data_IF_202092414420
#
_entry.id   IF_202092414420
#
_cell.length_a   1.000
_cell.length_b   1.000
_cell.length_c   1.000
_cell.angle_alpha   90.00
_cell.angle_beta   90.00
_cell.angle_gamma   90.00
#
_symmetry.space_group_name_H-M   'P 1'
#
loop_
_entity.id
_entity.type
_entity.pdbx_description
1 polymer ?
#
# COMPACT_ATOMS: atom_id res chain seq x y z
N UNK A 1 -37.93 -3.21 -14.87
CA UNK A 1 -37.96 -1.97 -15.74
C UNK A 1 -37.75 -0.37 -15.12
N UNK A 2 -36.81 -0.25 -15.39
CA UNK A 2 -36.52 1.15 -14.38
C UNK A 2 -36.60 2.30 -15.04
N UNK A 3 -36.86 3.51 -15.07
CA UNK A 3 -36.57 4.49 -15.73
C UNK A 3 -35.30 4.93 -15.51
N UNK A 4 -34.28 5.68 -16.72
CA UNK A 4 -33.72 6.21 -16.36
C UNK A 4 -33.62 7.63 -16.28
N UNK A 5 -33.09 8.58 -15.23
CA UNK A 5 -32.67 9.96 -15.54
C UNK A 5 -31.99 10.30 -16.81
N UNK A 6 -32.90 11.52 -17.54
CA UNK A 6 -32.14 12.13 -19.17
C UNK A 6 -31.97 13.18 -18.68
N UNK A 7 -30.84 13.90 -17.86
CA UNK A 7 -30.69 15.09 -17.42
C UNK A 7 -30.52 16.00 -18.94
N UNK A 8 -31.65 16.65 -19.29
CA UNK A 8 -30.91 17.42 -20.73
C UNK A 8 -30.07 19.24 -20.17
N UNK A 9 -28.93 19.48 -20.54
CA UNK A 9 -28.58 19.95 -20.80
C UNK A 9 -28.78 20.86 -21.37
N UNK A 10 -29.68 21.95 -21.65
CA UNK A 10 -30.20 22.56 -22.56
C UNK A 10 -30.94 23.76 -21.72
N UNK A 11 -30.16 24.82 -21.06
CA UNK A 11 -30.55 25.73 -20.61
C UNK A 11 -29.36 27.14 -20.12
N UNK A 12 -28.57 26.90 -21.34
CA UNK A 12 -27.52 28.19 -21.26
C UNK A 12 -27.44 28.96 -22.88
N UNK A 13 -28.24 29.32 -23.27
CA UNK A 13 -28.54 29.94 -24.62
C UNK A 13 -29.81 31.07 -24.93
N UNK A 14 -30.46 31.13 -23.93
CA UNK A 14 -31.60 32.18 -24.00
C UNK A 14 -31.81 33.51 -23.02
N UNK A 15 -30.95 34.58 -23.24
CA UNK A 15 -30.99 35.20 -22.43
C UNK A 15 -30.63 36.72 -22.77
N UNK A 16 -31.06 36.06 -24.58
CA UNK A 16 -30.20 37.56 -25.30
C UNK A 16 -31.86 38.61 -26.01
N UNK A 17 -32.41 38.50 -25.18
CA UNK A 17 -33.94 39.09 -25.84
C UNK A 17 -35.02 39.70 -24.69
N UNK A 18 -34.27 40.57 -23.53
CA UNK A 18 -34.75 41.74 -22.88
C UNK A 18 -33.99 42.70 -22.31
N UNK A 19 -33.77 43.50 -23.40
CA UNK A 19 -32.75 44.76 -23.07
C UNK A 19 -33.78 46.21 -23.85
N UNK A 20 -34.76 46.54 -23.28
CA UNK A 20 -35.32 48.00 -23.23
C UNK A 20 -36.34 48.09 -21.93
N UNK A 21 -36.57 47.08 -21.07
CA UNK A 21 -36.69 47.75 -19.16
C UNK A 21 -35.67 48.67 -18.62
N UNK A 22 -36.51 49.78 -18.53
CA UNK A 22 -35.69 50.70 -17.63
C UNK A 22 -34.98 49.79 -16.63
N UNK A 23 -33.61 49.38 -16.30
CA UNK A 23 -33.23 49.07 -15.11
C UNK A 23 -34.03 49.43 -13.64
N UNK A 24 -35.01 48.63 -13.26
CA UNK A 24 -35.54 48.80 -11.47
C UNK A 24 -34.48 49.08 -10.64
N UNK A 25 -34.11 50.26 -9.92
CA UNK A 25 -32.25 50.66 -9.37
C UNK A 25 -32.62 49.67 -8.34
N UNK A 26 -34.11 49.49 -7.65
CA UNK A 26 -33.66 48.65 -6.28
C UNK A 26 -33.25 47.10 -6.55
N UNK A 27 -33.70 46.56 -8.03
CA UNK A 27 -33.26 45.61 -8.60
C UNK A 27 -32.21 44.80 -8.43
N UNK A 28 -30.99 46.25 -9.38
CA UNK A 28 -30.12 46.18 -9.57
C UNK A 28 -29.11 46.42 -8.26
N UNK A 29 -29.37 46.92 -7.29
CA UNK A 29 -28.85 47.21 -5.95
C UNK A 29 -29.14 45.37 -5.40
N UNK A 30 -30.36 45.16 -5.28
CA UNK A 30 -30.35 43.73 -4.71
C UNK A 30 -29.77 42.60 -4.74
N UNK A 31 -28.96 42.64 -6.12
CA UNK A 31 -28.34 41.70 -6.92
C UNK A 31 -26.51 42.33 -6.77
N UNK A 32 -26.20 43.53 -6.68
CA UNK A 32 -25.50 43.76 -5.82
C UNK A 32 -24.59 43.23 -4.43
N UNK A 33 -25.82 43.50 -3.14
CA UNK A 33 -25.82 43.38 -2.37
C UNK A 33 -25.55 41.68 -2.51
N UNK A 34 -26.35 41.04 -2.81
CA UNK A 34 -26.23 39.30 -3.07
C UNK A 34 -24.87 38.55 -3.25
N UNK A 35 -24.53 40.01 -4.25
CA UNK A 35 -23.01 39.65 -5.17
C UNK A 35 -21.47 39.89 -3.46
N UNK A 36 -21.85 41.03 -3.20
CA UNK A 36 -21.09 41.35 -1.97
C UNK A 36 -21.09 40.06 -0.85
N UNK A 37 -22.47 39.93 -0.83
CA UNK A 37 -21.98 38.94 -0.13
C UNK A 37 -21.80 37.54 0.16
N UNK A 38 -22.18 37.06 -1.33
CA UNK A 38 -21.22 35.83 -1.65
C UNK A 38 -19.98 36.00 -2.09
N UNK A 39 -19.25 37.03 -1.99
CA UNK A 39 -17.93 37.13 -2.19
C UNK A 39 -17.19 37.04 -0.80
N UNK A 40 -17.91 38.08 0.15
CA UNK A 40 -17.93 37.77 1.45
C UNK A 40 -17.64 36.39 2.28
N UNK A 41 -18.36 35.87 1.98
CA UNK A 41 -18.94 34.16 2.26
C UNK A 41 -17.61 33.35 1.56
N UNK A 42 -16.93 33.60 0.53
CA UNK A 42 -16.48 33.14 -0.69
C UNK A 42 -14.75 33.12 0.68
N UNK A 43 -14.56 34.87 0.46
CA UNK A 43 -13.05 35.08 1.19
C UNK A 43 -13.21 34.19 2.84
N UNK A 44 -14.23 34.61 3.37
CA UNK A 44 -14.45 33.79 4.94
C UNK A 44 -13.66 32.08 4.95
N UNK A 45 -14.44 31.57 3.69
CA UNK A 45 -14.27 30.81 3.85
C UNK A 45 -12.95 30.22 3.33
N UNK A 46 -11.66 30.83 2.65
CA UNK A 46 -10.52 30.96 2.02
C UNK A 46 -9.91 31.00 3.77
N UNK A 47 -9.79 32.29 4.53
CA UNK A 47 -9.59 32.44 5.82
C UNK A 47 -9.60 31.10 6.74
N UNK A 48 -10.36 30.27 6.78
CA UNK A 48 -10.84 29.47 7.57
C UNK A 48 -10.10 27.93 6.87
N UNK A 49 -9.79 27.72 5.05
CA UNK A 49 -9.13 26.94 4.66
C UNK A 49 -7.33 27.13 4.94
N UNK A 50 -7.10 28.47 5.12
CA UNK A 50 -6.16 28.87 5.52
C UNK A 50 -5.47 28.50 7.02
N UNK A 51 -6.70 28.66 7.63
CA UNK A 51 -6.33 28.42 9.13
C UNK A 51 -6.07 26.90 9.40
N UNK A 52 -6.93 26.20 8.89
CA UNK A 52 -7.06 24.78 9.25
C UNK A 52 -5.45 24.07 7.85
N UNK A 53 -5.28 24.68 7.21
CA UNK A 53 -3.92 24.49 6.54
C UNK A 53 -2.99 24.69 7.29
N UNK A 54 -2.46 25.58 8.30
CA UNK A 54 -1.57 25.71 9.27
C UNK A 54 -1.83 25.02 10.02
N UNK A 55 -2.83 24.22 10.55
CA UNK A 55 -3.06 23.31 11.45
C UNK A 55 -2.71 22.23 11.45
N UNK A 56 -2.65 21.82 10.23
CA UNK A 56 -2.23 20.68 9.51
C UNK A 56 -0.94 20.63 9.34
N UNK A 57 0.06 21.88 8.70
CA UNK A 57 1.19 21.69 8.70
C UNK A 57 2.04 21.45 10.35
N UNK A 58 1.23 22.37 10.92
CA UNK A 58 1.94 22.12 12.66
C UNK A 58 1.27 20.81 13.15
N UNK A 59 1.01 19.77 12.86
CA UNK A 59 0.74 18.43 13.15
C UNK A 59 1.93 17.50 12.13
N UNK A 60 1.43 17.94 10.77
CA UNK A 60 2.58 17.23 9.92
C UNK A 60 4.17 17.78 10.25
N UNK A 61 4.47 18.57 11.04
CA UNK A 61 5.87 18.73 11.71
C UNK A 61 6.10 18.08 13.44
N UNK A 62 5.23 18.01 14.15
CA UNK A 62 5.35 17.07 15.30
C UNK A 62 5.61 15.60 14.81
N UNK A 63 5.10 15.36 13.71
CA UNK A 63 4.80 13.57 13.46
C UNK A 63 6.20 13.83 12.82
N UNK A 64 7.34 14.55 11.75
CA UNK A 64 8.42 14.57 11.35
C UNK A 64 9.21 15.08 12.80
N UNK A 65 9.05 15.53 13.34
CA UNK A 65 10.19 15.62 15.20
C UNK A 65 10.18 13.93 15.74
N UNK A 66 8.59 13.57 15.65
CA UNK A 66 9.03 11.95 16.30
C UNK A 66 9.44 11.08 15.39
N UNK A 67 8.92 11.46 14.26
CA UNK A 67 10.10 10.38 13.29
C UNK A 67 11.37 10.31 13.23
N UNK A 68 11.68 11.37 13.32
CA UNK A 68 13.22 11.77 13.16
C UNK A 68 13.87 11.42 15.00
N UNK A 69 13.50 11.49 15.99
CA UNK A 69 13.60 11.05 17.13
C UNK A 69 13.28 9.86 17.23
N UNK A 70 12.57 8.46 16.48
CA UNK A 70 12.38 7.43 16.31
C UNK A 70 13.94 6.81 15.67
N UNK A 71 14.06 7.59 14.43
CA UNK A 71 14.98 7.12 13.65
C UNK A 71 16.47 7.49 14.47
N UNK A 72 16.58 8.69 15.22
CA UNK A 72 17.78 8.75 15.92
C UNK A 72 18.04 7.93 17.15
N UNK A 73 16.79 6.98 17.83
CA UNK A 73 16.90 5.84 18.50
C UNK A 73 17.69 4.51 17.76
N UNK A 74 16.59 4.20 16.94
CA UNK A 74 16.81 3.33 16.18
C UNK A 74 18.60 3.35 15.55
N UNK A 75 19.27 4.37 15.35
CA UNK A 75 20.83 4.03 15.03
C UNK A 75 21.62 4.28 16.25
N UNK A 76 21.21 4.28 17.51
CA UNK A 76 21.66 4.56 18.56
C UNK A 76 21.68 2.91 19.42
N UNK A 77 20.74 1.97 19.13
CA UNK A 77 20.71 0.69 19.14
C UNK A 77 21.60 0.12 18.32
N UNK A 78 22.30 0.39 16.90
CA UNK A 78 22.98 0.28 16.09
C UNK A 78 24.29 0.39 16.56
N UNK A 79 24.61 1.78 17.11
CA UNK A 79 26.20 2.18 17.35
C UNK A 79 26.75 1.42 18.47
N UNK A 80 25.77 0.86 19.22
CA UNK A 80 26.16 0.12 20.76
C UNK A 80 26.65 -1.54 20.87
N UNK A 81 26.51 -1.51 19.28
CA UNK A 81 27.41 -2.97 19.01
C UNK A 81 28.35 -3.34 18.30
N UNK A 82 29.14 -1.69 18.42
CA UNK A 82 30.38 -1.73 18.00
C UNK A 82 31.58 -1.40 18.39
N UNK A 83 31.64 -1.84 19.75
CA UNK A 83 32.77 -2.04 20.45
C UNK A 83 32.87 -3.96 20.91
N UNK A 84 32.52 -4.80 19.77
CA UNK A 84 33.57 -6.08 19.83
C UNK A 84 34.77 -6.17 18.83
N UNK A 85 35.99 -5.95 19.50
CA UNK A 85 37.19 -5.80 19.53
C UNK A 85 37.19 -7.34 18.37
N UNK A 86 37.99 -7.00 17.34
CA UNK A 86 39.50 -7.69 16.65
C UNK A 86 39.05 -9.11 17.25
N UNK A 87 37.64 -10.24 16.77
CA UNK A 87 37.98 -11.16 16.16
C UNK A 87 38.42 -11.73 14.99
N UNK A 88 39.44 -12.48 15.05
CA UNK A 88 39.88 -12.80 13.47
C UNK A 88 39.18 -13.12 12.07
N UNK A 89 39.48 -12.61 11.25
CA UNK A 89 38.73 -12.81 9.90
C UNK A 89 38.47 -14.02 9.56
N UNK A 90 39.36 -15.25 10.13
CA UNK A 90 39.18 -16.59 9.09
C UNK A 90 37.57 -17.05 10.01
N UNK A 91 37.06 -16.56 10.61
CA UNK A 91 36.09 -17.15 11.33
C UNK A 91 34.53 -16.31 10.92
N UNK A 92 34.26 -16.03 9.50
CA UNK A 92 33.42 -15.92 8.61
C UNK A 92 33.04 -17.17 7.89
N UNK A 93 33.00 -18.25 9.00
CA UNK A 93 32.07 -19.87 8.26
C UNK A 93 30.94 -18.48 7.84
N UNK A 94 30.59 -19.40 6.48
CA UNK A 94 29.45 -18.98 5.64
C UNK A 94 28.66 -20.02 6.35
N UNK A 95 28.46 -20.63 7.31
CA UNK A 95 27.20 -21.43 8.08
C UNK A 95 26.95 -20.84 9.43
N UNK A 96 27.11 -19.46 9.72
CA UNK A 96 27.02 -18.84 11.03
C UNK A 96 25.23 -18.54 10.86
N UNK A 97 24.33 -18.95 12.09
CA UNK A 97 23.03 -19.06 11.97
C UNK A 97 22.95 -17.23 11.93
N UNK A 98 21.83 -16.42 11.84
CA UNK A 98 20.84 -15.22 11.43
C UNK A 98 21.27 -14.83 13.32
N UNK A 99 22.22 -13.74 13.08
CA UNK A 99 22.01 -13.21 15.05
C UNK A 99 20.58 -12.64 14.66
N UNK A 100 19.77 -13.65 15.17
CA UNK A 100 18.50 -13.76 15.92
C UNK A 100 18.98 -12.89 17.21
N UNK A 101 18.45 -11.30 17.63
CA UNK A 101 18.23 -10.56 19.02
C UNK A 101 18.58 -11.91 19.86
N UNK A 102 17.94 -13.03 20.44
CA UNK A 102 17.58 -13.47 21.14
C UNK A 102 19.09 -14.86 21.25
N UNK A 103 19.76 -15.21 20.30
CA UNK A 103 20.82 -15.58 19.59
C UNK A 103 21.78 -15.10 20.01
N UNK A 104 21.90 -13.94 19.85
CA UNK A 104 22.74 -12.13 20.48
C UNK A 104 22.95 -12.21 21.74
N UNK A 105 22.07 -12.94 22.12
CA UNK A 105 21.83 -12.65 23.74
C UNK A 105 22.06 -14.24 24.58
N UNK A 106 22.59 -14.62 23.82
CA UNK A 106 23.10 -15.94 24.36
C UNK A 106 21.53 -17.09 24.82
N UNK A 107 20.47 -16.27 24.63
CA UNK A 107 19.27 -17.57 25.36
C UNK A 107 19.61 -18.79 23.88
N UNK A 108 18.86 -19.61 24.65
CA UNK A 108 18.46 -21.01 23.97
C UNK A 108 17.57 -20.55 22.87
N UNK A 109 18.12 -20.50 21.34
CA UNK A 109 17.44 -20.85 20.30
C UNK A 109 17.02 -21.72 20.35
N UNK A 110 15.87 -22.25 19.64
CA UNK A 110 15.58 -23.98 19.13
C UNK A 110 16.08 -23.86 17.79
N UNK A 111 17.39 -24.51 17.77
CA UNK A 111 18.39 -24.90 16.01
C UNK A 111 17.34 -25.92 15.45
N UNK A 112 16.77 -25.28 14.67
CA UNK A 112 16.49 -26.39 13.49
C UNK A 112 17.75 -27.32 12.77
N UNK A 113 17.21 -28.59 12.97
CA UNK A 113 18.24 -29.30 12.56
C UNK A 113 19.16 -29.19 11.57
N UNK A 114 20.79 -29.59 11.50
CA UNK A 114 21.23 -29.42 10.23
C UNK A 114 20.84 -30.51 9.50
N UNK A 115 20.63 -31.78 10.00
CA UNK A 115 20.27 -32.66 9.09
C UNK A 115 19.40 -33.14 8.45
N UNK A 116 18.91 -32.30 7.51
CA UNK A 116 17.77 -31.85 6.79
C UNK A 116 17.59 -33.05 5.94
N UNK A 117 16.97 -34.73 6.28
CA UNK A 117 16.18 -35.56 5.84
C UNK A 117 14.80 -36.01 6.17
N UNK A 118 13.76 -35.08 5.22
CA UNK A 118 12.55 -35.48 5.21
C UNK A 118 12.01 -36.66 4.72
N UNK A 119 11.05 -37.89 5.22
CA UNK A 119 10.31 -38.73 4.99
C UNK A 119 9.71 -39.03 3.91
N UNK A 120 9.45 -37.61 3.46
CA UNK A 120 8.56 -37.60 1.94
C UNK A 120 9.51 -37.24 0.82
N UNK A 121 9.29 -37.67 -0.40
CA UNK A 121 9.77 -36.45 -1.43
C UNK A 121 9.17 -35.88 -2.40
N UNK A 122 7.61 -35.66 -2.10
CA UNK A 122 6.93 -33.97 -2.41
C UNK A 122 5.80 -34.67 -1.43
N UNK A 123 5.76 -33.10 -0.62
CA UNK A 123 5.48 -32.57 0.40
C UNK A 123 4.20 -31.65 -0.16
N UNK A 124 2.52 -31.66 -0.10
CA UNK A 124 1.39 -30.97 -0.71
C UNK A 124 1.20 -29.60 0.39
N UNK A 125 1.86 -28.48 0.08
CA UNK A 125 1.52 -27.37 0.71
C UNK A 125 0.36 -26.60 0.06
N UNK A 126 -0.73 -26.61 0.82
CA UNK A 126 -2.31 -24.91 0.44
C UNK A 126 -1.75 -23.63 0.77
N UNK A 127 -1.47 -23.38 -0.41
CA UNK A 127 -1.37 -21.93 0.06
C UNK A 127 -2.83 -21.19 -1.14
N UNK A 128 -3.36 -20.06 0.32
CA UNK A 128 -4.45 -19.22 0.36
C UNK A 128 -3.69 -17.78 -0.05
N UNK A 129 -5.07 -17.21 -0.72
CA UNK A 129 -5.17 -15.89 -0.78
C UNK A 129 -6.60 -15.40 -1.09
N UNK A 130 -7.57 -15.25 0.31
CA UNK A 130 -8.85 -15.12 0.34
C UNK A 130 -9.36 -16.37 0.10
N UNK A 131 -10.91 -16.66 -0.42
CA UNK A 131 -10.89 -18.39 -0.97
C UNK A 131 -10.50 -18.56 -1.99
N UNK A 132 -9.22 -18.64 -2.67
CA UNK A 132 -8.70 -19.11 -3.22
C UNK A 132 -7.65 -19.73 -3.05
N UNK A 133 -7.51 -20.75 -3.33
CA UNK A 133 -6.16 -21.46 -2.90
C UNK A 133 -5.25 -22.59 -4.26
N UNK A 134 -4.15 -22.55 -4.05
CA UNK A 134 -3.50 -23.30 -5.18
C UNK A 134 -2.22 -24.67 -4.47
N UNK A 135 -2.27 -25.69 -4.57
CA UNK A 135 -1.37 -26.66 -4.00
C UNK A 135 0.03 -26.35 -4.36
N UNK A 136 0.83 -26.18 -3.65
CA UNK A 136 2.65 -26.09 -3.82
C UNK A 136 3.16 -27.11 -3.64
N UNK A 137 4.19 -28.22 -4.74
CA UNK A 137 4.45 -29.00 -4.31
C UNK A 137 5.74 -29.10 -4.03
N UNK A 138 6.02 -29.19 -3.15
CA UNK A 138 7.28 -28.85 -1.77
C UNK A 138 8.35 -30.47 -2.10
N UNK A 139 9.40 -30.14 -3.12
CA UNK A 139 10.33 -31.66 -3.08
C UNK A 139 11.11 -31.35 -1.72
N UNK A 140 11.81 -32.64 -1.55
CA UNK A 140 12.64 -33.16 -0.37
C UNK A 140 13.79 -32.42 -0.58
N UNK A 141 14.47 -32.34 -1.70
CA UNK A 141 16.01 -31.57 -1.97
C UNK A 141 15.46 -30.25 -2.50
N UNK A 142 14.42 -29.37 -1.54
CA UNK A 142 14.58 -28.07 -1.88
C UNK A 142 15.21 -27.22 -0.57
N UNK A 143 16.00 -26.08 -0.81
CA UNK A 143 16.05 -25.41 0.18
C UNK A 143 15.32 -24.52 0.66
N UNK A 144 15.50 -23.31 1.31
CA UNK A 144 14.29 -22.45 1.98
C UNK A 144 14.31 -21.16 0.42
N UNK A 145 15.70 -20.96 0.00
CA UNK A 145 15.40 -20.57 -1.57
C UNK A 145 14.66 -20.58 -2.50
N UNK A 146 14.81 -21.82 -3.11
CA UNK A 146 13.39 -22.79 -4.17
C UNK A 146 12.32 -22.72 -3.10
N UNK A 147 12.22 -23.04 -1.99
CA UNK A 147 10.65 -22.69 -1.69
C UNK A 147 10.43 -21.71 -1.90
N UNK A 148 11.26 -20.24 -1.35
CA UNK A 148 10.79 -18.65 -1.29
C UNK A 148 10.32 -18.39 -2.59
N UNK A 149 10.92 -18.92 -3.66
CA UNK A 149 10.92 -18.69 -5.06
C UNK A 149 9.55 -19.27 -5.41
N UNK A 150 9.13 -20.43 -5.26
CA UNK A 150 7.86 -21.02 -5.35
C UNK A 150 6.89 -20.34 -4.92
N UNK A 151 6.98 -19.74 -3.85
CA UNK A 151 5.72 -19.59 -3.24
C UNK A 151 5.30 -18.30 -3.56
N UNK A 152 6.54 -17.28 -4.31
CA UNK A 152 6.27 -16.02 -4.89
C UNK A 152 5.37 -16.33 -6.53
N UNK A 153 6.07 -17.58 -6.68
CA UNK A 153 5.16 -18.03 -7.98
C UNK A 153 3.43 -18.39 -7.87
N UNK A 154 3.44 -19.38 -6.79
CA UNK A 154 2.04 -19.35 -6.17
C UNK A 154 1.09 -18.64 -5.79
N UNK A 155 1.74 -17.48 -5.45
CA UNK A 155 1.09 -15.76 -5.35
C UNK A 155 1.01 -15.15 -6.39
N UNK A 156 1.85 -15.32 -7.42
CA UNK A 156 1.45 -14.41 -8.51
C UNK A 156 0.44 -15.33 -9.35
N UNK A 157 0.26 -16.73 -9.19
CA UNK A 157 -0.49 -17.76 -10.43
C UNK A 157 -2.07 -17.20 -9.36
N UNK A 158 -1.83 -17.34 -7.88
CA UNK A 158 -3.21 -16.83 -7.53
C UNK A 158 -3.77 -15.57 -7.48
N UNK A 159 -3.38 -14.45 -8.58
CA UNK A 159 -3.53 -13.27 -8.75
C UNK A 159 -3.72 -13.24 -10.35
N UNK A 160 -5.15 -12.69 -10.26
CA UNK A 160 -5.47 -12.02 -11.79
C UNK A 160 -4.58 -11.42 -12.57
N UNK A 161 -4.08 -11.31 -13.51
CA UNK A 161 -3.61 -10.76 -14.58
C UNK A 161 -4.12 -8.89 -14.63
N UNK A 162 -5.49 -8.78 -14.85
CA UNK A 162 -5.81 -7.04 -14.22
C UNK A 162 -5.33 -6.94 -12.73
N UNK A 163 -5.45 -7.87 -11.79
CA UNK A 163 -4.76 -7.07 -10.42
C UNK A 163 -3.70 -7.43 -10.39
N UNK A 164 -2.57 -7.66 -10.69
CA UNK A 164 -1.29 -7.79 -11.25
C UNK A 164 -0.69 -6.40 -11.35
N UNK A 165 -1.39 -5.90 -12.23
CA UNK A 165 -1.17 -4.36 -12.69
C UNK A 165 -1.63 -3.12 -12.26
N UNK A 166 -3.25 -3.71 -11.73
CA UNK A 166 -3.80 -2.40 -10.96
C UNK A 166 -4.09 -2.73 -9.42
N UNK A 167 -3.52 -3.86 -8.91
CA UNK A 167 -3.82 -3.98 -7.14
C UNK A 167 -2.33 -3.03 -6.75
N UNK A 168 -3.09 -1.95 -5.87
CA UNK A 168 -2.45 -1.35 -5.01
C UNK A 168 -1.84 -2.57 -3.76
N UNK A 169 -1.97 -3.54 -3.70
CA UNK A 169 -2.10 -4.22 -2.42
C UNK A 169 -1.11 -5.27 -2.96
N UNK A 170 -0.08 -5.69 -2.02
CA UNK A 170 0.57 -6.48 -2.06
C UNK A 170 1.15 -7.70 -0.87
N UNK A 171 1.44 -8.49 -1.16
CA UNK A 171 1.90 -9.59 0.22
C UNK A 171 2.36 -8.83 1.49
N UNK A 172 1.53 -8.60 2.23
CA UNK A 172 1.82 -7.95 3.67
C UNK A 172 2.69 -9.08 4.58
N UNK A 173 2.15 -9.98 4.64
CA UNK A 173 2.72 -11.23 5.73
C UNK A 173 2.02 -12.05 4.95
N UNK A 174 2.61 -13.38 5.54
CA UNK A 174 2.22 -14.96 5.18
C UNK A 174 1.83 -15.53 6.60
N UNK A 175 0.92 -16.11 6.78
CA UNK A 175 0.25 -16.48 8.08
C UNK A 175 0.29 -18.15 7.68
N UNK A 176 0.46 -18.59 8.97
CA UNK A 176 -0.24 -20.08 9.10
C UNK A 176 -1.34 -20.27 9.27
N UNK A 177 -2.45 -20.93 8.09
CA UNK A 177 -3.52 -21.43 8.25
C UNK A 177 -3.90 -23.25 8.69
N UNK A 178 -5.16 -23.39 9.04
CA UNK A 178 -5.49 -24.62 8.92
C UNK A 178 -5.85 -25.06 7.63
N UNK A 179 -5.44 -26.05 7.24
CA UNK A 179 -5.38 -26.57 5.69
C UNK A 179 -7.06 -27.21 5.22
N UNK A 180 -8.02 -27.15 6.22
CA UNK A 180 -9.03 -28.22 6.22
C UNK A 180 -10.06 -27.54 5.03
N UNK A 181 -10.78 -28.58 4.15
CA UNK A 181 -11.32 -27.95 3.39
C UNK A 181 -13.38 -27.73 3.31
N UNK A 182 -13.61 -27.84 5.20
CA UNK A 182 -14.56 -27.37 5.40
C UNK A 182 -14.87 -25.97 5.58
N UNK A 183 -14.12 -25.42 5.78
CA UNK A 183 -14.28 -24.07 6.36
C UNK A 183 -14.02 -22.94 4.54
N UNK A 184 -15.04 -22.28 4.80
CA UNK A 184 -15.06 -21.08 3.60
C UNK A 184 -14.23 -20.70 3.52
N UNK A 185 -13.06 -19.97 4.90
CA UNK A 185 -12.52 -19.27 5.17
C UNK A 185 -11.28 -19.84 5.55
N UNK A 186 -9.89 -19.57 5.46
CA UNK A 186 -8.67 -20.35 6.61
C UNK A 186 -8.73 -20.14 7.76
N UNK A 187 -8.78 -20.42 8.51
CA UNK A 187 -8.49 -20.19 10.36
C UNK A 187 -7.15 -19.93 10.33
N UNK A 188 -6.83 -18.82 10.78
CA UNK A 188 -5.16 -18.45 11.31
C UNK A 188 -4.67 -19.10 12.69
N UNK A 189 -3.66 -19.52 12.39
CA UNK A 189 -3.15 -20.23 14.02
C UNK A 189 -1.72 -19.43 14.76
N UNK A 190 -2.11 -19.06 15.59
CA UNK A 190 -0.93 -17.94 16.08
C UNK A 190 -1.99 -16.64 16.57
N UNK A 191 -0.32 -16.17 17.53
CA UNK A 191 -0.88 -14.93 18.37
C UNK A 191 -1.48 -13.73 16.76
N UNK A 192 -2.90 -13.09 17.27
CA UNK A 192 -3.54 -12.51 16.09
C UNK A 192 -2.49 -11.54 15.80
N UNK A 193 -1.37 -11.04 15.62
CA UNK A 193 -0.73 -10.26 14.24
C UNK A 193 0.95 -10.86 14.78
N UNK A 194 1.03 -11.33 13.35
CA UNK A 194 2.64 -10.82 13.29
C UNK A 194 3.39 -9.54 13.41
N UNK A 195 3.65 -9.13 14.53
CA UNK A 195 4.62 -8.05 14.94
C UNK A 195 5.29 -7.10 13.29
N UNK A 196 4.74 -5.87 13.06
CA UNK A 196 5.49 -5.80 11.69
C UNK A 196 6.49 -5.75 11.11
N UNK A 197 7.82 -5.83 12.30
CA UNK A 197 9.01 -6.24 12.29
C UNK A 197 9.14 -7.52 11.49
N UNK A 198 8.13 -8.53 11.83
CA UNK A 198 8.40 -10.02 11.45
C UNK A 198 8.15 -9.74 10.15
N UNK A 199 6.98 -9.71 9.71
CA UNK A 199 6.69 -9.03 8.71
C UNK A 199 7.52 -8.86 7.28
N UNK A 200 8.20 -7.33 8.05
CA UNK A 200 9.22 -6.95 7.04
C UNK A 200 10.12 -7.93 6.46
N UNK A 201 10.27 -8.43 7.60
CA UNK A 201 11.80 -9.87 7.21
C UNK A 201 11.21 -10.96 6.51
N UNK A 202 10.47 -11.33 6.31
CA UNK A 202 9.65 -12.61 5.27
C UNK A 202 9.30 -11.77 3.86
N UNK A 203 9.00 -10.63 3.77
CA UNK A 203 8.53 -9.37 2.72
C UNK A 203 10.25 -9.53 2.39
N UNK A 204 11.51 -9.32 2.75
CA UNK A 204 12.41 -9.01 2.29
C UNK A 204 13.10 -10.34 2.03
N UNK A 205 13.23 -11.46 2.27
CA UNK A 205 13.55 -12.94 1.99
C UNK A 205 12.35 -13.31 0.47
N UNK A 206 11.28 -12.76 0.72
CA UNK A 206 10.73 -13.34 -0.76
C UNK A 206 10.85 -12.57 -1.66
N UNK A 207 11.85 -11.26 -1.58
CA UNK A 207 12.10 -10.81 -2.71
C UNK A 207 13.63 -10.85 -2.93
N UNK A 208 14.68 -11.56 -2.07
CA UNK A 208 16.02 -11.97 -2.10
C UNK A 208 15.56 -13.56 -1.61
N UNK A 209 15.77 -14.51 -2.36
CA UNK A 209 15.47 -15.79 -1.77
C UNK A 209 16.92 -16.32 -1.82
N UNK A 210 17.47 -15.78 -2.47
CA UNK A 210 18.99 -16.26 -2.89
C UNK A 210 19.70 -16.32 -1.21
N UNK A 211 19.24 -15.16 -0.23
CA UNK A 211 19.82 -15.37 0.93
C UNK A 211 19.67 -16.44 1.99
N UNK A 212 18.70 -17.11 1.44
CA UNK A 212 18.08 -18.38 2.19
C UNK A 212 18.31 -19.67 1.50
N UNK A 213 19.64 -19.18 0.36
CA UNK A 213 20.16 -20.90 -0.54
C UNK A 213 21.06 -21.62 1.06
N UNK A 214 20.87 -22.72 0.84
CA UNK A 214 21.52 -24.04 1.39
C UNK A 214 20.61 -24.04 3.10
N UNK A 215 19.64 -23.18 3.08
CA UNK A 215 19.26 -23.25 4.28
C UNK A 215 17.82 -24.09 4.17
N UNK A 216 17.44 -24.63 5.53
CA UNK A 216 15.97 -25.60 5.52
C UNK A 216 15.34 -25.04 6.81
N UNK A 217 15.13 -24.14 7.40
CA UNK A 217 14.51 -23.62 8.55
C UNK A 217 13.04 -23.40 8.16
N UNK A 218 12.71 -22.45 7.20
CA UNK A 218 11.03 -22.13 6.45
C UNK A 218 10.66 -23.49 6.42
N UNK A 219 11.44 -24.16 5.32
CA UNK A 219 11.22 -25.92 4.89
C UNK A 219 10.56 -26.82 6.23
N UNK A 220 11.78 -26.85 7.43
CA UNK A 220 11.32 -27.84 8.49
C UNK A 220 9.71 -27.14 8.94
N UNK A 221 9.50 -25.77 9.39
CA UNK A 221 8.62 -24.81 10.10
C UNK A 221 7.20 -25.08 9.09
N UNK A 222 7.05 -25.39 7.58
CA UNK A 222 6.21 -25.47 7.11
C UNK A 222 5.78 -27.02 6.51
N UNK A 223 6.87 -28.04 6.78
CA UNK A 223 6.50 -29.15 6.57
C UNK A 223 6.27 -29.31 8.54
N UNK A 224 6.67 -29.35 9.02
CA UNK A 224 6.17 -29.90 10.39
C UNK A 224 4.91 -30.94 10.84
N UNK A 225 3.78 -29.97 9.99
CA UNK A 225 2.98 -30.07 10.16
C UNK A 225 1.70 -30.35 8.43
N UNK A 226 1.37 -31.77 8.59
CA UNK A 226 0.11 -31.53 7.42
C UNK A 226 -0.77 -31.06 7.26
N UNK A 227 -1.32 -30.75 8.22
CA UNK A 227 -2.67 -29.95 8.42
C UNK A 227 -2.69 -28.27 7.97
N UNK A 228 -1.65 -28.34 8.23
CA UNK A 228 -1.16 -26.57 8.17
C UNK A 228 -0.54 -26.25 6.66
N UNK A 229 -1.23 -25.16 6.27
CA UNK A 229 -1.18 -24.33 4.90
C UNK A 229 -1.19 -22.90 5.70
N UNK A 230 -0.39 -22.45 4.19
CA UNK A 230 -0.23 -20.63 4.83
C UNK A 230 -1.57 -20.09 4.00
N UNK A 231 -1.62 -18.53 4.52
CA UNK A 231 -2.39 -17.79 3.48
C UNK A 231 -1.38 -16.44 3.49
N UNK A 232 -1.32 -15.92 2.26
CA UNK A 232 -0.96 -14.83 1.51
C UNK A 232 -1.81 -13.68 2.12
N UNK A 233 -1.57 -12.92 3.44
CA UNK A 233 -2.21 -11.63 3.40
C UNK A 233 -2.28 -10.36 3.11
N UNK A 234 -2.86 -10.01 2.28
CA UNK A 234 -2.37 -8.86 1.38
C UNK A 234 -2.52 -7.43 2.07
N UNK A 235 -1.98 -6.52 2.02
CA UNK A 235 -1.81 -5.75 2.39
C UNK A 235 -1.49 -4.10 1.62
N UNK A 236 -1.98 -2.93 1.96
CA UNK A 236 -1.87 -1.53 1.13
C UNK A 236 -0.31 -1.78 1.14
N UNK A 237 0.63 -0.93 -0.21
CA UNK A 237 1.41 -0.89 -0.67
C UNK A 237 1.69 0.71 -0.82
N UNK A 238 1.68 1.37 0.83
CA UNK A 238 1.79 3.20 0.25
C UNK A 238 2.58 3.45 -1.26
N UNK A 239 4.25 2.83 -1.47
CA UNK A 239 4.63 3.32 -2.67
C UNK A 239 3.99 2.87 -3.80
N UNK A 240 2.84 2.02 -3.94
CA UNK A 240 2.44 2.16 -4.89
C UNK A 240 0.96 2.90 -5.11
N UNK A 241 0.37 3.40 -3.93
CA UNK A 241 -0.59 4.35 -3.71
C UNK A 241 -0.11 5.80 -3.99
N UNK A 242 1.07 6.09 -3.48
CA UNK A 242 1.87 7.51 -3.84
C UNK A 242 2.45 7.39 -4.92
N UNK A 243 2.70 6.19 -5.77
CA UNK A 243 2.96 6.20 -7.37
C UNK A 243 1.85 6.65 -8.29
N UNK A 244 0.71 5.85 -7.70
CA UNK A 244 -0.84 5.94 -8.33
C UNK A 244 -1.28 7.31 -7.98
N UNK A 245 -1.07 7.97 -7.18
CA UNK A 245 -1.59 9.64 -7.20
C UNK A 245 -0.90 10.33 -7.27
N UNK A 246 0.34 10.12 -7.88
CA UNK A 246 1.30 11.20 -7.93
C UNK A 246 1.08 11.59 -9.38
N UNK A 247 1.39 10.16 -10.22
CA UNK A 247 1.55 9.98 -11.53
C UNK A 247 0.38 10.90 -12.42
N UNK A 248 -0.83 10.69 -12.06
CA UNK A 248 -2.09 11.71 -12.60
C UNK A 248 -1.53 13.00 -12.28
N UNK A 249 -1.29 13.50 -11.04
CA UNK A 249 -0.99 14.73 -10.96
C UNK A 249 0.08 15.50 -11.85
N UNK A 250 1.27 14.64 -12.25
CA UNK A 250 2.11 14.88 -12.64
C UNK A 250 1.78 15.41 -14.26
N UNK A 251 1.36 14.21 -14.59
CA UNK A 251 0.57 13.94 -15.69
C UNK A 251 -0.42 15.14 -16.71
N UNK A 252 -1.05 15.61 -15.28
CA UNK A 252 -1.68 17.17 -15.76
C UNK A 252 -0.98 17.74 -15.67
N UNK A 253 -0.17 18.22 -14.86
CA UNK A 253 0.50 19.18 -14.88
C UNK A 253 1.87 19.48 -16.22
N UNK A 254 2.11 18.48 -16.67
CA UNK A 254 2.60 18.50 -17.80
C UNK A 254 1.81 18.70 -19.03
N UNK A 255 0.39 18.02 -19.39
CA UNK A 255 -0.56 18.62 -20.43
C UNK A 255 -0.40 19.97 -20.09
N UNK A 256 -1.09 20.70 -18.75
CA UNK A 256 -1.18 22.11 -18.69
C UNK A 256 0.17 22.93 -19.23
N UNK A 257 1.44 22.37 -19.17
CA UNK A 257 2.75 23.10 -19.57
C UNK A 257 2.73 22.95 -21.16
N UNK A 258 2.43 21.78 -21.57
CA UNK A 258 2.81 21.58 -22.90
C UNK A 258 1.59 22.57 -23.48
N UNK A 259 0.00 22.19 -23.00
CA UNK A 259 -0.51 22.86 -23.75
C UNK A 259 -0.77 24.25 -23.64
N UNK A 260 -0.47 25.08 -22.70
CA UNK A 260 0.11 26.34 -22.55
C UNK A 260 1.20 27.14 -23.55
N UNK A 261 2.16 26.03 -23.73
CA UNK A 261 3.32 26.45 -24.77
C UNK A 261 3.17 26.43 -26.43
N UNK A 262 2.14 25.69 -26.74
CA UNK A 262 1.37 25.42 -27.92
C UNK A 262 0.60 26.34 -28.34
N UNK A 263 -0.54 26.72 -27.13
CA UNK A 263 -1.29 27.57 -27.34
C UNK A 263 -1.42 28.91 -26.87
N UNK A 264 -0.27 29.55 -25.99
CA UNK A 264 -0.34 30.66 -25.37
C UNK A 264 -1.49 30.95 -24.09
N UNK A 265 -2.41 29.78 -23.94
CA UNK A 265 -3.52 30.06 -23.59
C UNK A 265 -3.00 29.65 -21.37
N UNK A 266 -2.47 30.16 -20.81
CA UNK A 266 -1.78 29.67 -19.40
C UNK A 266 -2.90 29.42 -18.66
N UNK A 267 -3.97 30.39 -18.79
CA UNK A 267 -5.58 30.02 -17.64
C UNK A 267 -5.99 29.45 -17.80
N UNK A 268 -6.55 28.64 -18.86
CA UNK A 268 -7.19 27.47 -19.76
C UNK A 268 -6.26 26.34 -19.51
N UNK A 269 -5.56 26.39 -19.89
CA UNK A 269 -4.93 25.13 -19.56
C UNK A 269 -4.43 24.64 -17.77
N UNK A 270 -4.58 25.69 -16.54
CA UNK A 270 -4.58 25.21 -15.62
C UNK A 270 -6.13 24.94 -15.09
N UNK A 271 -6.55 25.30 -15.87
CA UNK A 271 -8.24 25.38 -15.20
C UNK A 271 -8.75 23.85 -15.83
N UNK A 272 -8.65 23.42 -17.39
CA UNK A 272 -8.57 22.49 -17.23
C UNK A 272 -7.76 20.87 -16.49
N UNK A 273 -6.59 20.75 -16.33
CA UNK A 273 -5.64 20.45 -15.43
C UNK A 273 -6.53 20.52 -14.00
N UNK A 274 -6.88 21.22 -13.73
CA UNK A 274 -7.23 21.28 -12.04
C UNK A 274 -8.59 20.81 -12.34
N UNK A 275 -9.60 20.61 -13.43
CA UNK A 275 -10.64 20.28 -13.59
C UNK A 275 -10.37 18.40 -13.72
N UNK A 276 -9.41 18.03 -14.49
CA UNK A 276 -9.29 16.70 -14.22
C UNK A 276 -8.13 15.85 -13.35
N UNK A 277 -7.88 16.99 -12.12
CA UNK A 277 -7.45 16.39 -11.23
C UNK A 277 -8.26 15.92 -10.16
N UNK A 278 -9.37 17.21 -10.21
CA UNK A 278 -10.65 16.89 -9.01
C UNK A 278 -11.45 15.90 -9.39
N UNK A 279 -11.57 15.74 -10.48
CA UNK A 279 -12.26 14.66 -11.35
C UNK A 279 -11.60 13.44 -10.88
N UNK A 280 -10.05 13.44 -10.88
CA UNK A 280 -9.61 12.14 -10.36
C UNK A 280 -9.72 11.98 -8.91
N UNK A 281 -9.85 12.69 -8.03
CA UNK A 281 -9.96 12.86 -7.09
C UNK A 281 -10.76 11.95 -6.53
N UNK A 282 -12.40 12.58 -6.86
CA UNK A 282 -13.39 12.27 -6.85
C UNK A 282 -13.53 10.69 -6.99
N UNK A 283 -12.82 9.81 -8.17
CA UNK A 283 -12.63 8.53 -8.82
C UNK A 283 -11.80 7.50 -7.33
N UNK A 284 -10.80 8.10 -6.77
CA UNK A 284 -9.86 7.46 -6.37
C UNK A 284 -10.80 7.86 -4.62
N UNK A 285 -11.45 8.37 -4.10
CA UNK A 285 -12.34 8.26 -3.01
C UNK A 285 -13.37 7.13 -3.45
N UNK A 286 -13.71 7.08 -4.60
CA UNK A 286 -14.86 6.01 -4.71
C UNK A 286 -14.39 4.67 -4.62
N UNK A 287 -13.12 4.42 -5.42
CA UNK A 287 -12.35 3.45 -5.30
C UNK A 287 -12.02 2.86 -4.02
N UNK A 288 -11.65 4.14 -3.09
CA UNK A 288 -11.03 3.87 -1.96
C UNK A 288 -12.24 3.30 -0.71
N UNK A 289 -13.39 3.95 -1.06
CA UNK A 289 -14.97 3.48 -0.38
C UNK A 289 -15.59 2.04 -1.22
N UNK A 290 -15.59 1.45 -2.00
CA UNK A 290 -15.33 -0.33 -2.69
C UNK A 290 -14.59 -0.93 -2.24
N UNK A 291 -13.05 -1.01 -1.62
CA UNK A 291 -12.20 -1.39 -1.54
C UNK A 291 -12.44 -1.39 0.21
N UNK A 292 -13.02 -0.56 0.68
CA UNK A 292 -13.22 -0.44 2.11
C UNK A 292 -14.74 -1.30 2.39
N UNK A 293 -15.09 -1.75 1.75
CA UNK A 293 -16.53 -2.25 1.90
C UNK A 293 -16.22 -3.97 1.38
N UNK A 294 -15.45 -4.45 0.54
CA UNK A 294 -15.01 -5.57 0.04
C UNK A 294 -14.07 -6.65 1.70
N UNK A 295 -14.00 -5.22 2.33
CA UNK A 295 -13.62 -6.08 3.78
C UNK A 295 -14.17 -5.69 5.38
#
# INVERSE_FOLDING_TARGET
MSPWYSYSISTICSSRIILRQKPDKDKFEQVLQLYENTLLAHERRAELWHEHSKQLVGVVRRLEKHLVALRWHSHKYHSSSASADSLPLSLLDIGKPYPSRPYAAGLPVRRCSDDWQPKWDVFPLKAFRGPSYTYLKIHAGWDDAALLRELGRSYDTLRTVWRKWFSLRSVRSISMVYADHTCVYPRRIGPAGLSPSKNMRLRYFLRHPEQMKDRHEFMQVLTARTDLGIEFVEGWQLSRIAVAILLPVLASLVLAVLYSALYGDVSGAFTIAGYMTSAYSVCLVLLGLLNFVEF
#
